data_IF_594853992920
#
_entry.id   IF_594853992920
#
_cell.length_a   1.000
_cell.length_b   1.000
_cell.length_c   1.000
_cell.angle_alpha   90.00
_cell.angle_beta   90.00
_cell.angle_gamma   90.00
#
_symmetry.space_group_name_H-M   'P 1'
#
loop_
_entity.id
_entity.type
_entity.pdbx_description
1 polymer ?
#
# COMPACT_ATOMS: atom_id res chain seq x y z
N UNK A 1 -10.20 25.84 5.97
CA UNK A 1 -10.77 25.30 7.31
C UNK A 1 -10.15 23.69 7.22
N UNK A 2 -10.76 23.50 6.43
CA UNK A 2 -10.29 21.53 5.87
C UNK A 2 -8.80 21.10 5.96
N UNK A 3 -8.25 22.23 5.04
CA UNK A 3 -6.47 22.15 4.83
C UNK A 3 -5.96 21.93 5.72
N UNK A 4 -5.93 22.54 6.79
CA UNK A 4 -5.12 22.42 8.09
C UNK A 4 -5.13 21.42 9.18
N UNK A 5 -6.31 20.96 9.57
CA UNK A 5 -6.23 19.52 9.81
C UNK A 5 -5.56 18.48 9.09
N UNK A 6 -6.16 18.24 7.95
CA UNK A 6 -5.41 16.97 7.09
C UNK A 6 -4.05 17.62 6.53
N UNK A 7 -3.61 18.53 6.44
CA UNK A 7 -1.92 18.96 6.56
C UNK A 7 -1.14 18.69 7.92
N UNK A 8 -1.78 18.87 9.01
CA UNK A 8 -1.23 18.39 9.95
C UNK A 8 -0.90 16.96 10.31
N UNK A 9 -2.16 16.35 9.99
CA UNK A 9 -1.96 15.05 10.44
C UNK A 9 -0.98 14.27 9.16
N UNK A 10 -0.94 14.64 8.14
CA UNK A 10 0.02 14.17 6.57
C UNK A 10 1.49 14.52 7.50
N UNK A 11 1.45 15.54 7.82
CA UNK A 11 3.29 16.31 8.72
C UNK A 11 3.51 16.84 7.17
N UNK A 12 2.14 17.93 6.63
CA UNK A 12 2.92 18.89 5.37
C UNK A 12 2.23 20.10 6.23
N UNK A 13 1.79 20.69 6.89
CA UNK A 13 1.69 21.54 7.54
C UNK A 13 2.63 22.91 7.32
N UNK A 14 4.03 22.93 7.35
CA UNK A 14 5.08 23.56 6.90
C UNK A 14 5.16 23.45 5.54
N UNK A 15 4.47 22.70 4.29
CA UNK A 15 5.09 23.14 2.76
C UNK A 15 3.76 23.81 2.34
N UNK A 16 2.51 23.96 3.26
CA UNK A 16 1.70 24.99 2.57
C UNK A 16 2.17 26.40 1.74
N UNK A 17 3.41 26.63 2.51
CA UNK A 17 3.76 28.30 2.12
C UNK A 17 4.89 28.03 0.71
N UNK A 18 5.40 26.86 0.60
CA UNK A 18 6.63 26.50 -0.58
C UNK A 18 6.22 26.32 -1.74
N UNK A 19 6.85 26.37 -2.60
CA UNK A 19 6.90 26.07 -4.16
C UNK A 19 7.07 24.73 -4.43
N UNK A 20 6.55 24.19 -5.13
CA UNK A 20 6.62 22.99 -5.57
C UNK A 20 8.12 22.13 -5.71
N UNK A 21 9.27 23.10 -5.94
CA UNK A 21 10.39 22.67 -6.60
C UNK A 21 11.38 22.84 -5.20
N UNK A 22 10.70 23.15 -4.45
CA UNK A 22 11.11 23.30 -2.91
C UNK A 22 10.93 21.51 -1.69
N UNK A 23 10.02 20.99 -2.40
CA UNK A 23 9.39 20.07 -1.45
C UNK A 23 9.89 18.53 -2.32
N UNK A 24 10.41 17.87 -1.38
CA UNK A 24 10.85 16.00 -1.74
C UNK A 24 9.81 15.12 -2.30
N UNK A 25 10.28 14.35 -2.86
CA UNK A 25 8.82 13.18 -3.40
C UNK A 25 8.27 12.99 -2.27
N UNK A 26 8.62 11.93 -1.69
CA UNK A 26 7.77 12.30 -0.16
C UNK A 26 6.92 13.04 0.26
N UNK A 27 7.22 14.22 0.30
CA UNK A 27 6.53 15.49 0.87
C UNK A 27 5.82 16.04 -0.66
N UNK A 28 5.97 15.85 -1.69
CA UNK A 28 4.98 15.62 -2.87
C UNK A 28 3.65 15.04 -2.93
N UNK A 29 3.93 13.15 -2.25
CA UNK A 29 3.27 12.60 -2.37
C UNK A 29 2.12 12.77 -1.52
N UNK A 30 2.50 13.03 -0.04
CA UNK A 30 1.99 13.62 1.02
C UNK A 30 0.84 14.61 0.67
N UNK A 31 0.91 15.37 0.06
CA UNK A 31 0.38 16.42 0.05
C UNK A 31 -0.66 16.36 -1.31
N UNK A 32 -0.33 15.07 -2.38
CA UNK A 32 -1.28 14.58 -3.07
C UNK A 32 -2.21 13.63 -2.39
N UNK A 33 -2.22 13.06 -1.55
CA UNK A 33 -2.95 12.42 -0.15
C UNK A 33 -3.90 13.74 0.31
N UNK A 34 -3.39 14.58 0.43
CA UNK A 34 -3.75 15.92 1.50
C UNK A 34 -4.70 16.35 0.47
N UNK A 35 -4.73 16.74 -0.45
CA UNK A 35 -5.59 16.90 -1.69
C UNK A 35 -6.79 16.03 -2.31
N UNK A 36 -6.36 14.56 -1.87
CA UNK A 36 -7.45 13.86 -1.91
C UNK A 36 -8.33 14.12 -0.97
N UNK A 37 -7.73 13.92 0.19
CA UNK A 37 -8.86 13.90 1.60
C UNK A 37 -9.99 14.71 1.53
N UNK A 38 -9.54 16.05 1.45
CA UNK A 38 -9.84 17.59 1.35
C UNK A 38 -11.41 17.16 0.81
N UNK A 39 -11.99 16.43 -0.47
CA UNK A 39 -12.66 16.44 -0.85
C UNK A 39 -13.51 14.88 -0.13
N UNK A 40 -13.37 14.89 0.47
CA UNK A 40 -14.14 13.46 1.91
C UNK A 40 -14.44 12.18 0.99
N UNK A 41 -13.48 11.83 0.18
CA UNK A 41 -13.96 10.96 -1.43
C UNK A 41 -14.34 9.68 -0.22
N UNK A 42 -15.82 8.49 -1.07
CA UNK A 42 -15.55 7.56 -0.60
C UNK A 42 -14.46 6.42 -0.90
N UNK A 43 -13.81 6.77 -1.59
CA UNK A 43 -12.97 5.82 -2.07
C UNK A 43 -11.51 6.66 -2.59
N UNK A 44 -10.39 6.18 -2.27
CA UNK A 44 -9.00 6.75 -2.34
C UNK A 44 -8.13 5.38 -3.75
N UNK A 45 -8.49 6.34 -4.97
CA UNK A 45 -7.26 5.64 -5.93
C UNK A 45 -5.48 5.96 -5.84
N UNK A 46 -4.66 4.91 -5.67
CA UNK A 46 -3.23 4.98 -5.77
C UNK A 46 -2.83 4.11 -6.90
N UNK A 47 -2.08 4.63 -7.32
CA UNK A 47 -1.49 4.23 -8.60
C UNK A 47 0.13 4.17 -8.45
N UNK A 48 0.99 3.37 -8.14
CA UNK A 48 2.19 3.11 -7.99
C UNK A 48 2.36 3.96 -6.27
N UNK A 49 2.13 4.80 -5.54
CA UNK A 49 2.08 5.70 -4.59
C UNK A 49 4.00 5.61 -4.37
N UNK A 50 4.39 4.78 -3.97
CA UNK A 50 5.71 4.27 -3.90
C UNK A 50 6.81 4.52 -4.63
N UNK A 51 6.59 4.25 -5.74
CA UNK A 51 7.34 4.25 -6.83
C UNK A 51 8.86 5.26 -6.86
N UNK A 52 8.64 6.00 -7.07
CA UNK A 52 9.70 7.06 -6.98
C UNK A 52 10.41 7.56 -5.61
N UNK A 53 10.11 6.90 -4.85
CA UNK A 53 10.33 6.99 -3.09
C UNK A 53 11.71 6.67 -2.77
N UNK A 54 12.37 6.89 -1.70
CA UNK A 54 13.53 6.32 -0.86
C UNK A 54 12.60 5.60 -0.12
N UNK A 55 13.45 4.58 0.63
CA UNK A 55 12.92 3.52 1.70
C UNK A 55 11.95 4.17 2.37
N UNK A 56 13.09 5.54 3.50
CA UNK A 56 12.45 6.17 4.29
C UNK A 56 10.61 6.72 3.83
N UNK A 57 10.61 7.63 3.04
CA UNK A 57 9.83 8.29 2.43
C UNK A 57 8.68 7.18 1.85
N UNK A 58 9.05 5.51 1.56
CA UNK A 58 7.94 4.77 1.32
C UNK A 58 7.48 4.34 2.61
N UNK A 59 8.48 4.15 3.73
CA UNK A 59 7.48 3.91 4.58
C UNK A 59 6.70 4.62 5.70
N UNK A 60 6.98 6.11 5.61
CA UNK A 60 6.21 7.13 5.84
C UNK A 60 4.55 7.12 5.48
N UNK A 61 4.65 6.63 4.03
CA UNK A 61 3.68 7.32 3.14
C UNK A 61 3.03 6.03 3.24
N UNK A 62 3.40 4.76 3.54
CA UNK A 62 2.35 3.47 4.08
C UNK A 62 2.02 3.54 5.47
N UNK A 63 2.44 4.15 6.27
CA UNK A 63 1.67 4.37 7.18
C UNK A 63 0.91 5.05 7.52
N UNK A 64 0.64 6.51 6.49
CA UNK A 64 -0.14 7.35 6.40
C UNK A 64 -1.33 6.62 6.03
N UNK A 65 -1.26 5.54 4.58
CA UNK A 65 -2.05 5.20 4.32
C UNK A 65 -2.54 4.09 5.00
N UNK A 66 -2.30 3.04 6.14
CA UNK A 66 -2.77 2.53 6.75
C UNK A 66 -3.37 3.54 7.73
N UNK A 67 -3.13 4.30 8.51
CA UNK A 67 -3.54 5.19 9.30
C UNK A 67 -5.16 5.50 8.71
N UNK A 68 -4.67 6.27 7.54
CA UNK A 68 -6.38 6.80 7.20
C UNK A 68 -6.98 5.40 6.77
N UNK A 69 -6.94 4.23 6.31
CA UNK A 69 -7.31 3.19 6.02
C UNK A 69 -8.16 3.08 7.66
N UNK A 70 -7.59 2.64 8.68
CA UNK A 70 -8.15 2.41 10.27
C UNK A 70 -9.18 3.93 10.92
N UNK A 71 -9.06 4.78 9.72
CA UNK A 71 -9.95 5.83 10.53
C UNK A 71 -11.39 5.75 9.26
N UNK A 72 -11.17 4.78 8.66
CA UNK A 72 -12.59 4.52 7.81
C UNK A 72 -12.21 4.84 5.56
N UNK A 73 -11.12 4.88 5.72
CA UNK A 73 -11.39 5.58 4.45
C UNK A 73 -10.83 4.19 3.58
N UNK A 74 -11.55 3.90 2.88
CA UNK A 74 -11.65 2.80 1.73
C UNK A 74 -10.54 3.43 0.42
N UNK A 75 -9.03 2.32 0.58
CA UNK A 75 -7.98 2.78 -0.61
C UNK A 75 -7.99 2.01 -1.77
N UNK A 76 -7.93 1.63 -2.92
CA UNK A 76 -7.45 0.73 -3.51
C UNK A 76 -6.35 1.89 -4.14
N UNK A 77 -5.03 0.31 -4.06
CA UNK A 77 -3.62 0.67 -4.27
C UNK A 77 -2.95 -0.13 -5.43
N UNK A 78 -2.99 0.06 -6.51
CA UNK A 78 -1.96 -0.78 -7.85
C UNK A 78 -0.52 -0.53 -7.24
N UNK A 79 -0.10 -1.67 -8.04
CA UNK A 79 1.41 -1.51 -7.07
C UNK A 79 1.99 -3.02 -7.36
N UNK A 80 3.66 -2.45 -8.30
CA UNK A 80 4.69 -3.85 -8.45
C UNK A 80 5.55 -4.23 -6.98
N UNK A 81 4.92 -3.03 -5.59
CA UNK A 81 5.86 -3.36 -4.65
C UNK A 81 5.32 -4.32 -4.09
N UNK A 82 5.76 -5.78 -3.00
CA UNK A 82 5.25 -6.44 -2.44
C UNK A 82 5.23 -5.69 -1.14
N UNK A 83 6.31 -4.69 -0.45
CA UNK A 83 6.58 -3.95 0.50
C UNK A 83 5.04 -3.31 0.66
N UNK A 84 4.70 -2.17 -0.26
CA UNK A 84 3.19 -1.63 -0.42
C UNK A 84 1.87 -2.86 -0.45
N UNK A 85 2.30 -3.63 -0.88
CA UNK A 85 0.92 -4.26 -1.39
C UNK A 85 0.80 -5.36 0.13
N UNK A 86 1.89 -5.43 1.11
CA UNK A 86 1.84 -6.07 2.37
C UNK A 86 1.36 -5.07 3.58
N UNK A 87 0.89 -3.84 3.25
CA UNK A 87 0.21 -3.34 4.34
C UNK A 87 -1.23 -3.45 4.01
N UNK A 88 -1.74 -3.82 2.88
CA UNK A 88 -3.32 -4.05 3.03
C UNK A 88 -3.78 -5.07 3.16
N UNK A 89 -5.42 -4.85 3.62
CA UNK A 89 -6.40 -5.90 4.10
C UNK A 89 -6.37 -6.96 3.28
N UNK A 90 -6.52 -7.03 1.63
CA UNK A 90 -6.60 -7.91 1.17
C UNK A 90 -5.54 -7.03 -0.75
N UNK A 91 -5.25 -8.51 -1.09
CA UNK A 91 -4.77 -8.23 -2.52
C UNK A 91 -5.21 -9.36 -3.35
N UNK A 92 -5.15 -8.59 -4.61
CA UNK A 92 -5.49 -9.16 -5.35
C UNK A 92 -4.29 -9.43 -6.80
N UNK A 93 -3.99 -10.53 -7.35
CA UNK A 93 -3.21 -10.87 -7.89
C UNK A 93 -3.33 -10.72 -9.35
N UNK A 94 -3.43 -9.71 -10.82
CA UNK A 94 -3.86 -9.29 -12.07
C UNK A 94 -2.73 -10.07 -12.55
N UNK A 95 -3.04 -10.91 -13.50
CA UNK A 95 -2.69 -10.99 -14.96
C UNK A 95 -3.27 -11.36 -15.91
N UNK A 96 -2.93 -10.61 -17.06
CA UNK A 96 -3.61 -10.44 -18.88
C UNK A 96 -5.14 -9.92 -18.27
N UNK A 97 -5.45 -9.34 -17.52
CA UNK A 97 -6.47 -8.39 -17.12
C UNK A 97 -7.93 -9.36 -16.09
N UNK A 98 -7.10 -10.33 -15.90
CA UNK A 98 -7.93 -10.95 -14.71
C UNK A 98 -7.27 -11.23 -13.16
N UNK A 99 -7.99 -11.56 -12.17
CA UNK A 99 -7.81 -11.29 -11.23
C UNK A 99 -7.50 -13.04 -11.13
N UNK A 100 -6.40 -13.34 -10.68
CA UNK A 100 -5.91 -14.77 -10.92
C UNK A 100 -5.93 -15.37 -9.23
N UNK A 101 -5.15 -14.78 -8.06
CA UNK A 101 -5.39 -15.48 -7.32
C UNK A 101 -5.77 -13.90 -6.31
N UNK A 102 -6.38 -14.05 -4.91
CA UNK A 102 -6.19 -12.89 -4.29
C UNK A 102 -5.62 -13.89 -2.55
N UNK A 103 -5.21 -12.67 -1.98
CA UNK A 103 -5.37 -13.05 -0.17
C UNK A 103 -5.78 -12.34 0.45
N UNK A 104 -5.89 -12.83 1.59
CA UNK A 104 -6.28 -11.94 2.40
C UNK A 104 -5.87 -11.65 3.65
N UNK A 105 -5.15 -10.63 4.41
CA UNK A 105 -4.94 -10.40 5.84
C UNK A 105 -4.81 -11.23 6.52
N UNK A 106 -6.34 -11.56 7.00
CA UNK A 106 -6.17 -12.44 8.90
C UNK A 106 -6.12 -11.11 10.03
N UNK A 107 -5.18 -12.00 10.57
CA UNK A 107 -4.80 -11.62 12.03
C UNK A 107 -2.95 -11.92 11.07
N UNK A 108 -2.90 -11.74 10.23
CA UNK A 108 -1.15 -11.55 9.78
C UNK A 108 -0.50 -9.90 9.55
N UNK A 109 0.39 -9.99 10.31
CA UNK A 109 1.35 -8.98 10.56
C UNK A 109 2.26 -8.36 9.04
N UNK A 110 2.36 -7.62 8.63
CA UNK A 110 3.17 -6.90 7.64
C UNK A 110 4.19 -8.15 7.23
N UNK A 111 5.10 -8.66 7.79
CA UNK A 111 6.15 -9.49 7.23
C UNK A 111 5.28 -10.59 7.05
N UNK A 112 4.88 -11.13 7.88
CA UNK A 112 3.73 -12.41 7.25
C UNK A 112 3.46 -12.30 5.41
N UNK A 113 2.57 -11.17 5.79
CA UNK A 113 1.83 -10.91 4.11
C UNK A 113 3.06 -10.66 3.46
N UNK A 114 4.27 -9.96 3.91
CA UNK A 114 4.87 -9.61 2.89
C UNK A 114 5.62 -11.26 1.88
N UNK A 115 5.95 -12.19 2.97
CA UNK A 115 6.26 -13.26 2.59
C UNK A 115 5.11 -14.16 1.89
N UNK A 116 4.06 -14.36 2.37
CA UNK A 116 2.93 -14.50 1.55
C UNK A 116 2.54 -14.02 0.12
N UNK A 117 3.21 -12.68 0.15
CA UNK A 117 3.04 -12.45 -1.41
C UNK A 117 3.69 -12.74 -2.23
N UNK A 118 5.21 -12.85 -1.79
CA UNK A 118 6.43 -12.89 -2.07
C UNK A 118 6.48 -14.79 -2.89
N UNK A 119 5.98 -15.54 -1.77
CA UNK A 119 5.34 -17.02 -2.06
C UNK A 119 4.51 -17.44 -3.44
N UNK A 120 3.51 -15.93 -3.12
CA UNK A 120 2.61 -16.68 -4.46
C UNK A 120 3.01 -15.85 -5.95
N UNK A 121 3.96 -14.99 -5.84
CA UNK A 121 4.36 -14.73 -7.15
C UNK A 121 5.47 -15.48 -7.42
N UNK A 122 6.55 -15.84 -6.57
CA UNK A 122 7.21 -16.82 -7.07
C UNK A 122 6.07 -18.38 -8.06
N UNK A 123 5.31 -18.71 -7.28
CA UNK A 123 4.64 -19.87 -7.77
C UNK A 123 4.10 -18.92 -8.90
N UNK A 124 3.36 -18.26 -9.44
CA UNK A 124 2.81 -17.53 -10.52
C UNK A 124 3.91 -17.52 -11.58
N UNK A 125 5.46 -17.27 -11.11
CA UNK A 125 5.83 -17.42 -11.77
C UNK A 125 6.78 -18.47 -12.58
N UNK A 126 7.00 -19.40 -11.58
CA UNK A 126 7.59 -20.52 -11.86
C UNK A 126 6.71 -21.74 -12.28
N UNK A 127 5.27 -21.74 -12.04
CA UNK A 127 4.73 -22.42 -12.38
C UNK A 127 5.02 -24.36 -11.49
N UNK A 128 5.78 -24.13 -10.86
CA UNK A 128 6.06 -24.93 -9.51
C UNK A 128 5.29 -24.58 -8.04
N UNK A 129 4.61 -25.71 -7.52
CA UNK A 129 4.14 -25.57 -6.15
C UNK A 129 5.53 -25.54 -5.41
N UNK A 130 5.46 -24.69 -4.40
CA UNK A 130 6.28 -25.07 -3.01
C UNK A 130 6.01 -26.13 -2.64
N UNK A 131 6.89 -27.27 -2.97
CA UNK A 131 6.61 -28.60 -2.05
C UNK A 131 7.28 -28.01 -0.69
N UNK A 132 6.06 -28.68 -0.06
CA UNK A 132 5.74 -28.61 1.56
C UNK A 132 4.38 -28.73 1.83
N UNK A 133 3.56 -29.39 2.10
CA UNK A 133 2.81 -30.73 2.58
C UNK A 133 3.25 -31.51 2.64
N UNK A 134 3.49 -31.80 3.90
CA UNK A 134 3.80 -32.89 4.46
C UNK A 134 2.60 -33.93 4.12
N UNK A 135 1.75 -34.64 3.96
CA UNK A 135 1.00 -35.21 3.91
C UNK A 135 1.56 -36.44 4.72
N UNK A 136 1.55 -36.45 6.42
CA UNK A 136 1.40 -37.28 7.15
C UNK A 136 0.11 -38.15 6.86
N UNK A 137 0.29 -39.48 6.50
CA UNK A 137 -0.50 -40.26 6.05
C UNK A 137 0.08 -41.12 7.17
N UNK A 138 -0.41 -41.32 8.23
CA UNK A 138 -0.69 -42.28 9.18
C UNK A 138 -1.55 -43.88 9.24
N UNK A 139 -0.95 -44.53 9.22
CA UNK A 139 -1.94 -45.47 9.61
C UNK A 139 -2.11 -45.48 10.92
#
# INVERSE_FOLDING_TARGET
>A
ERLEPIAKKLGIATLLDKFPYEVSGGQKQRAAVARALITKPMLILADEPTGALDSRSTDDLLRIFSDINRDGQTIIMVTHSVKAASHAGRVLFIKDGEVFHQLYRGGMNNEEMYRKISDTLTMLQTGTPSDGINSGEGR
#
